data_IF_351183356184
#
_entry.id   IF_351183356184
#
_cell.length_a   1.000
_cell.length_b   1.000
_cell.length_c   1.000
_cell.angle_alpha   90.00
_cell.angle_beta   90.00
_cell.angle_gamma   90.00
#
_symmetry.space_group_name_H-M   'P 1'
#
loop_
_entity.id
_entity.type
_entity.pdbx_description
1 polymer ?
#
# COMPACT_ATOMS: atom_id res chain seq x y z
N UNK A 1 21.18 1.86 -28.71
CA UNK A 1 19.99 2.10 -29.28
C UNK A 1 19.05 0.81 -29.21
N UNK A 2 19.45 -0.30 -29.22
CA UNK A 2 18.33 -1.49 -30.13
C UNK A 2 17.83 -2.04 -27.99
N UNK A 3 18.06 -1.90 -27.09
CA UNK A 3 18.59 -2.20 -25.70
C UNK A 3 17.15 -0.68 -24.77
N UNK A 4 17.53 0.31 -25.56
CA UNK A 4 16.41 1.35 -24.84
C UNK A 4 15.38 1.57 -25.58
N UNK A 5 14.76 1.23 -26.58
CA UNK A 5 13.70 1.06 -27.48
C UNK A 5 12.89 -0.03 -27.04
N UNK A 6 13.65 -1.25 -26.52
CA UNK A 6 13.06 -2.61 -25.61
C UNK A 6 12.14 -2.12 -24.20
N UNK A 7 13.37 -1.29 -23.45
CA UNK A 7 12.91 -1.37 -22.02
C UNK A 7 11.69 -0.18 -22.08
N UNK A 8 11.25 1.07 -23.50
CA UNK A 8 10.50 1.61 -23.13
C UNK A 8 9.45 1.00 -24.06
N UNK A 9 9.15 0.04 -24.84
CA UNK A 9 7.97 -0.83 -25.13
C UNK A 9 7.25 -1.60 -23.82
N UNK A 10 8.36 -2.32 -23.30
CA UNK A 10 8.00 -3.44 -22.11
C UNK A 10 7.24 -2.36 -20.56
N UNK A 11 7.85 -1.43 -20.46
CA UNK A 11 7.35 -0.52 -19.50
C UNK A 11 5.79 0.17 -20.31
N UNK A 12 5.88 0.77 -21.68
CA UNK A 12 4.32 0.87 -21.82
C UNK A 12 3.59 -0.49 -21.69
N UNK A 13 3.94 -1.70 -22.03
CA UNK A 13 2.89 -3.07 -21.57
C UNK A 13 2.52 -2.80 -20.15
N UNK A 14 3.36 -2.84 -19.59
CA UNK A 14 3.29 -2.48 -18.18
C UNK A 14 2.34 -1.76 -17.72
N UNK A 15 2.72 -0.74 -18.00
CA UNK A 15 1.59 0.66 -17.89
C UNK A 15 0.47 0.76 -18.49
N UNK A 16 -0.38 0.17 -19.63
CA UNK A 16 -1.40 -0.53 -20.44
C UNK A 16 -2.28 -1.81 -19.70
N UNK A 17 -1.55 -2.80 -19.08
CA UNK A 17 -1.79 -3.86 -18.30
C UNK A 17 -2.08 -3.14 -16.69
N UNK A 18 -1.05 -2.32 -16.24
CA UNK A 18 -1.75 -1.34 -15.09
C UNK A 18 -3.10 -1.13 -15.08
N UNK A 19 -3.91 -0.18 -15.91
CA UNK A 19 -4.76 0.81 -16.42
C UNK A 19 -5.63 -0.30 -16.57
N UNK A 20 -5.56 -1.14 -17.42
CA UNK A 20 -6.79 -2.18 -18.11
C UNK A 20 -6.85 -3.19 -16.47
N UNK A 21 -6.46 -3.47 -15.73
CA UNK A 21 -6.22 -4.16 -14.47
C UNK A 21 -6.85 -3.29 -13.51
N UNK A 22 -6.88 -2.05 -13.13
CA UNK A 22 -7.67 -1.18 -12.70
C UNK A 22 -9.06 -0.83 -12.95
N UNK A 23 -9.08 -0.74 -14.29
CA UNK A 23 -10.83 -0.58 -15.18
C UNK A 23 -11.77 -1.68 -14.93
N UNK A 24 -10.96 -2.90 -15.34
CA UNK A 24 -11.50 -4.19 -15.90
C UNK A 24 -11.31 -5.75 -14.63
N UNK A 25 -10.16 -5.30 -13.95
CA UNK A 25 -10.06 -6.11 -12.93
C UNK A 25 -8.82 -7.42 -13.88
N UNK A 26 -8.09 -7.92 -13.06
CA UNK A 26 -7.65 -9.34 -13.34
C UNK A 26 -8.04 -10.21 -14.78
N UNK A 27 -9.59 -10.65 -13.99
CA UNK A 27 -10.13 -11.70 -15.03
C UNK A 27 -10.47 -11.45 -16.58
N UNK A 28 -11.27 -10.48 -16.62
CA UNK A 28 -11.84 -9.79 -17.23
C UNK A 28 -10.80 -8.93 -18.53
N UNK A 29 -9.48 -8.80 -18.20
CA UNK A 29 -8.43 -8.24 -18.57
C UNK A 29 -7.71 -9.28 -19.99
N UNK A 30 -7.80 -8.91 -21.19
CA UNK A 30 -7.26 -9.82 -22.14
C UNK A 30 -6.01 -9.10 -22.98
N UNK A 31 -4.83 -9.99 -23.14
CA UNK A 31 -3.22 -9.80 -24.09
C UNK A 31 -3.60 -8.81 -24.89
N UNK A 32 -4.89 -9.57 -25.66
CA UNK A 32 -5.21 -8.50 -26.96
C UNK A 32 -5.84 -6.91 -26.86
N UNK A 33 -6.39 -7.08 -25.63
CA UNK A 33 -6.95 -5.37 -24.96
C UNK A 33 -5.78 -4.68 -25.12
N UNK A 34 -5.05 -5.23 -24.17
CA UNK A 34 -3.23 -4.15 -23.75
C UNK A 34 -2.07 -4.29 -24.59
N UNK A 35 -2.43 -4.91 -26.00
CA UNK A 35 -2.09 -4.82 -27.38
C UNK A 35 -2.48 -3.94 -28.05
N UNK A 36 -3.73 -3.71 -28.14
CA UNK A 36 -4.05 -2.69 -28.55
C UNK A 36 -4.40 -1.40 -27.84
N UNK A 37 -4.12 -1.41 -26.59
CA UNK A 37 -3.90 -0.15 -25.54
C UNK A 37 -2.31 0.54 -25.83
N UNK A 38 -1.71 -0.46 -25.89
CA UNK A 38 -0.18 -0.01 -26.49
C UNK A 38 0.43 0.52 -27.79
N UNK A 39 -1.06 0.25 -28.94
CA UNK A 39 -0.84 0.38 -30.26
C UNK A 39 0.13 -1.02 -30.92
N UNK A 40 0.56 -1.81 -30.25
CA UNK A 40 1.21 -3.13 -31.16
C UNK A 40 0.24 -4.41 -31.33
N UNK A 41 1.02 -5.00 -31.74
CA UNK A 41 0.12 -6.72 -31.84
C UNK A 41 0.61 -7.93 -30.58
N UNK A 42 -0.46 -8.47 -30.29
CA UNK A 42 -0.28 -9.22 -29.43
C UNK A 42 1.02 -10.16 -28.94
N UNK A 43 1.41 -10.77 -30.06
CA UNK A 43 3.01 -11.41 -30.21
C UNK A 43 3.66 -10.45 -29.27
N UNK A 44 4.01 -9.24 -29.32
CA UNK A 44 4.76 -8.57 -28.87
C UNK A 44 4.70 -8.15 -27.52
N UNK A 45 3.51 -8.31 -26.79
CA UNK A 45 3.06 -8.51 -25.52
C UNK A 45 3.52 -10.03 -24.84
N UNK A 46 3.52 -11.20 -25.82
CA UNK A 46 3.89 -12.48 -25.18
C UNK A 46 5.31 -13.25 -25.39
N UNK A 47 5.82 -11.86 -26.31
CA UNK A 47 7.54 -12.09 -26.11
C UNK A 47 7.83 -10.91 -24.49
N UNK A 48 7.48 -10.49 -24.69
CA UNK A 48 8.11 -9.64 -23.12
C UNK A 48 7.98 -10.44 -22.05
N UNK A 49 6.13 -10.73 -21.76
CA UNK A 49 5.77 -10.91 -20.53
C UNK A 49 4.84 -12.67 -20.60
N UNK A 50 4.95 -13.36 -21.76
CA UNK A 50 4.73 -15.11 -22.12
C UNK A 50 3.51 -14.97 -21.80
N UNK A 51 2.76 -14.59 -20.43
CA UNK A 51 1.65 -14.46 -20.06
C UNK A 51 0.93 -13.90 -19.21
N UNK A 52 -0.67 -13.25 -19.49
CA UNK A 52 -1.28 -12.75 -18.77
C UNK A 52 -0.96 -12.83 -17.08
N UNK A 53 -1.02 -13.82 -16.45
CA UNK A 53 -0.15 -14.14 -15.20
C UNK A 53 1.24 -13.54 -15.07
N UNK A 54 2.22 -13.49 -15.41
CA UNK A 54 3.04 -13.31 -15.54
C UNK A 54 3.58 -11.62 -15.65
N UNK A 55 2.09 -10.78 -16.46
CA UNK A 55 2.45 -9.58 -16.79
C UNK A 55 1.57 -8.92 -15.42
N UNK A 56 0.84 -9.51 -14.74
CA UNK A 56 0.36 -9.52 -13.65
C UNK A 56 1.39 -9.42 -12.10
N UNK A 57 1.78 -10.59 -12.04
CA UNK A 57 3.04 -10.85 -11.14
C UNK A 57 3.85 -9.55 -10.82
N UNK A 58 4.42 -8.97 -12.08
CA UNK A 58 5.24 -8.02 -12.98
C UNK A 58 5.21 -6.63 -12.65
N UNK A 59 3.69 -6.48 -12.78
CA UNK A 59 2.79 -5.50 -11.96
C UNK A 59 2.84 -5.07 -10.10
N UNK A 60 2.35 -6.45 -9.90
CA UNK A 60 2.22 -6.51 -8.50
C UNK A 60 3.37 -6.27 -7.74
N UNK A 61 4.70 -6.87 -8.19
CA UNK A 61 6.04 -6.92 -7.54
C UNK A 61 6.51 -5.30 -7.46
N UNK A 62 5.96 -4.89 -8.54
CA UNK A 62 6.41 -3.27 -8.78
C UNK A 62 5.47 -2.70 -7.71
N UNK A 63 4.37 -2.88 -7.52
CA UNK A 63 3.71 -1.91 -6.05
C UNK A 63 4.01 -2.85 -4.43
N UNK A 64 4.33 -3.92 -4.87
CA UNK A 64 4.94 -4.50 -3.34
C UNK A 64 5.90 -4.12 -2.66
N UNK A 65 7.08 -3.87 -4.04
CA UNK A 65 8.41 -2.68 -3.72
C UNK A 65 8.07 -1.66 -2.84
N UNK A 66 7.03 -0.82 -3.83
CA UNK A 66 6.61 0.77 -3.54
C UNK A 66 6.56 0.64 -1.84
N UNK A 67 5.25 -0.79 -1.82
CA UNK A 67 4.61 -0.08 -0.17
C UNK A 67 5.88 -0.58 0.97
N UNK A 68 6.64 -2.20 0.90
CA UNK A 68 7.62 -1.82 1.75
C UNK A 68 8.80 -1.07 2.11
N UNK A 69 9.25 -0.44 0.95
CA UNK A 69 10.26 0.90 0.51
C UNK A 69 9.21 1.55 1.63
N UNK A 70 8.05 2.02 2.08
CA UNK A 70 7.45 2.73 2.27
C UNK A 70 7.90 2.80 4.13
N UNK A 71 8.14 1.22 4.45
CA UNK A 71 7.96 0.78 6.04
C UNK A 71 9.62 1.14 6.18
N UNK A 72 10.43 0.41 5.29
CA UNK A 72 11.99 0.30 5.40
C UNK A 72 12.29 1.71 5.26
N UNK A 73 12.50 3.00 4.35
CA UNK A 73 13.44 3.72 4.01
C UNK A 73 12.58 5.07 4.79
N UNK A 74 12.00 4.99 5.61
CA UNK A 74 11.92 6.39 6.39
C UNK A 74 12.83 5.77 7.37
N UNK A 75 14.15 5.71 6.95
CA UNK A 75 15.51 5.87 8.14
C UNK A 75 16.72 7.19 8.08
N UNK A 76 15.92 8.13 8.74
CA UNK A 76 16.48 9.15 9.09
C UNK A 76 17.48 9.13 10.69
N UNK A 77 18.35 8.61 10.90
CA UNK A 77 18.48 8.51 12.18
C UNK A 77 18.73 9.37 13.01
N UNK A 78 18.63 10.71 12.53
CA UNK A 78 18.67 11.88 13.62
C UNK A 78 16.83 12.11 13.96
N UNK A 79 16.08 11.67 13.34
CA UNK A 79 14.59 11.66 13.47
C UNK A 79 14.16 10.73 15.22
N UNK A 80 13.47 11.72 15.68
CA UNK A 80 12.82 10.51 16.54
C UNK A 80 11.88 9.50 16.60
N UNK A 81 11.70 8.56 17.38
CA UNK A 81 10.96 7.16 16.70
C UNK A 81 9.32 7.81 16.47
N UNK A 82 8.96 9.36 16.89
CA UNK A 82 7.54 9.76 16.74
C UNK A 82 7.55 10.18 15.31
N UNK A 83 8.98 11.02 14.63
CA UNK A 83 9.03 11.44 13.69
C UNK A 83 9.20 10.36 12.57
N UNK A 84 9.62 9.09 12.87
CA UNK A 84 9.95 8.00 11.71
C UNK A 84 8.90 7.28 11.68
N UNK A 85 8.03 7.04 12.34
CA UNK A 85 6.73 6.48 12.96
C UNK A 85 5.47 7.44 11.57
N UNK A 86 5.84 8.82 11.89
CA UNK A 86 4.77 9.59 11.07
C UNK A 86 5.11 9.44 9.30
N UNK A 87 6.38 9.16 8.93
CA UNK A 87 7.16 9.27 7.94
C UNK A 87 6.33 8.18 7.05
N UNK A 88 6.76 6.67 8.00
CA UNK A 88 6.11 5.54 7.43
C UNK A 88 5.13 5.80 7.30
N UNK A 89 3.55 6.09 7.99
CA UNK A 89 2.26 6.27 8.34
C UNK A 89 2.36 7.07 6.76
N UNK A 90 2.54 7.83 6.99
CA UNK A 90 2.52 9.33 5.72
C UNK A 90 2.49 8.97 4.18
N UNK A 91 4.11 8.12 3.83
CA UNK A 91 4.46 7.36 2.78
C UNK A 91 3.64 6.16 2.09
N UNK A 92 3.18 5.12 3.26
CA UNK A 92 2.42 4.38 2.87
C UNK A 92 0.94 4.97 2.19
N UNK A 93 0.07 6.09 3.23
CA UNK A 93 -0.37 6.68 2.78
C UNK A 93 -0.60 7.49 1.27
N UNK A 94 0.47 8.14 0.99
CA UNK A 94 0.41 8.61 -0.01
C UNK A 94 1.01 7.87 -1.54
N UNK A 95 1.32 6.34 -1.11
CA UNK A 95 1.51 5.46 -1.98
C UNK A 95 0.34 5.26 -2.81
N UNK A 96 -0.76 4.65 -1.49
CA UNK A 96 -2.20 4.40 -1.79
C UNK A 96 -2.97 5.48 -2.47
N UNK A 97 -2.87 6.94 -2.24
CA UNK A 97 -3.31 8.28 -2.59
C UNK A 97 -2.66 8.13 -4.34
N UNK A 98 -1.48 7.95 -4.33
CA UNK A 98 -1.25 7.26 -6.02
C UNK A 98 -1.51 6.53 -6.76
N UNK A 99 -2.15 5.59 -6.47
CA UNK A 99 -2.75 4.18 -6.63
C UNK A 99 -3.86 4.01 -5.85
N UNK A 100 -4.88 4.59 -5.84
CA UNK A 100 -6.79 4.27 -5.12
C UNK A 100 -7.25 2.89 -5.03
N UNK A 101 -6.67 2.26 -6.73
CA UNK A 101 -7.64 1.31 -7.06
C UNK A 101 -6.86 -0.21 -6.78
N UNK A 102 -5.36 0.44 -6.28
CA UNK A 102 -4.46 -0.91 -6.08
C UNK A 102 -5.14 -1.62 -4.84
N UNK A 103 -5.56 -1.27 -3.53
CA UNK A 103 -5.94 -1.57 -2.54
C UNK A 103 -7.24 -2.79 -2.72
N UNK A 104 -7.93 -2.13 -3.53
CA UNK A 104 -9.13 -3.02 -3.81
C UNK A 104 -8.72 -4.05 -4.85
N UNK A 105 -8.07 -3.62 -5.85
CA UNK A 105 -7.68 -5.20 -6.67
C UNK A 105 -6.82 -5.82 -5.61
N UNK A 106 -6.21 -5.58 -5.11
CA UNK A 106 -5.25 -6.55 -4.54
C UNK A 106 -6.13 -7.30 -3.84
N UNK A 107 -7.01 -6.86 -2.71
CA UNK A 107 -8.11 -7.61 -2.02
C UNK A 107 -8.91 -8.74 -2.70
N UNK A 108 -9.06 -7.82 -3.71
CA UNK A 108 -10.40 -8.89 -4.27
C UNK A 108 -9.34 -9.86 -5.20
N UNK A 109 -8.50 -10.22 -5.71
CA UNK A 109 -7.59 -10.97 -6.81
C UNK A 109 -7.15 -11.81 -5.32
N UNK A 110 -6.40 -11.91 -4.08
CA UNK A 110 -6.36 -12.11 -3.22
C UNK A 110 -7.01 -13.09 -2.35
N UNK A 111 -8.38 -12.49 -2.40
CA UNK A 111 -9.47 -12.81 -1.53
C UNK A 111 -10.37 -13.89 -2.52
N UNK A 112 -10.66 -13.82 -3.64
CA UNK A 112 -11.23 -14.96 -4.61
C UNK A 112 -9.89 -15.60 -4.99
N UNK A 113 -9.16 -15.97 -5.14
CA UNK A 113 -7.98 -17.23 -5.81
C UNK A 113 -7.37 -17.51 -4.86
N UNK A 114 -7.46 -18.53 -4.48
CA UNK A 114 -6.17 -19.72 -3.72
C UNK A 114 -4.83 -19.97 -3.91
N UNK A 115 -4.86 -19.71 -5.61
CA UNK A 115 -3.92 -20.34 -5.82
C UNK A 115 -3.21 -18.95 -6.31
N UNK A 116 -3.48 -17.70 -6.30
CA UNK A 116 -3.15 -16.83 -6.13
C UNK A 116 -2.03 -16.07 -4.89
N UNK A 117 -2.79 -16.64 -3.59
CA UNK A 117 -2.47 -16.64 -2.41
C UNK A 117 -1.04 -17.23 -2.31
N UNK A 118 -0.95 -19.04 -2.46
CA UNK A 118 0.12 -19.23 -2.28
C UNK A 118 0.99 -18.89 -3.32
N UNK A 119 0.96 -18.46 -4.73
CA UNK A 119 1.98 -18.00 -5.20
C UNK A 119 2.49 -16.76 -4.64
N UNK A 120 1.69 -15.67 -3.99
CA UNK A 120 2.24 -14.70 -3.29
C UNK A 120 3.03 -14.93 -1.91
N UNK A 121 2.28 -16.19 -1.52
CA UNK A 121 3.32 -16.29 -0.06
C UNK A 121 4.47 -16.77 -0.73
N UNK A 122 5.01 -17.59 -1.69
CA UNK A 122 6.24 -18.06 -2.07
C UNK A 122 7.14 -16.89 -2.57
N UNK A 123 6.57 -16.45 -3.13
CA UNK A 123 7.25 -14.99 -3.73
C UNK A 123 7.29 -13.93 -2.70
N UNK A 124 6.53 -13.35 -1.81
CA UNK A 124 6.33 -12.05 -1.19
C UNK A 124 6.69 -12.66 0.59
N UNK A 125 6.63 -14.23 1.07
CA UNK A 125 6.35 -13.96 2.00
C UNK A 125 7.47 -13.76 3.32
N UNK A 126 8.86 -13.74 2.66
CA UNK A 126 9.91 -12.81 3.69
C UNK A 126 9.78 -11.12 3.31
N UNK A 127 9.10 -10.75 2.73
CA UNK A 127 8.97 -9.33 2.60
C UNK A 127 8.29 -8.09 3.64
N UNK A 128 7.32 -9.13 4.54
CA UNK A 128 6.51 -8.50 5.13
C UNK A 128 6.98 -9.38 6.77
N UNK A 129 8.15 -10.35 6.79
CA UNK A 129 8.59 -10.22 7.96
C UNK A 129 9.33 -9.38 8.49
N UNK A 130 10.01 -8.71 7.45
CA UNK A 130 11.38 -8.05 7.50
C UNK A 130 11.00 -6.73 8.02
N UNK A 131 9.47 -6.55 7.35
CA UNK A 131 9.05 -5.07 7.95
C UNK A 131 8.57 -5.22 8.90
N UNK A 132 7.76 -6.54 9.47
CA UNK A 132 7.32 -6.59 11.19
C UNK A 132 8.69 -6.30 12.03
N UNK A 133 9.78 -7.18 11.35
CA UNK A 133 10.99 -7.47 12.38
C UNK A 133 11.73 -5.56 12.55
N UNK A 134 11.60 -4.85 11.69
CA UNK A 134 12.15 -3.62 11.53
C UNK A 134 11.22 -2.61 12.97
N UNK A 135 9.65 -2.90 12.67
CA UNK A 135 9.13 -2.75 13.55
C UNK A 135 9.04 -2.53 14.96
N UNK A 136 9.40 -3.80 15.36
CA UNK A 136 10.04 -5.07 16.35
C UNK A 136 10.58 -3.86 17.31
N UNK A 137 11.96 -3.88 16.52
CA UNK A 137 13.14 -3.33 17.11
C UNK A 137 13.44 -2.04 16.87
N UNK A 138 12.38 -1.72 16.93
CA UNK A 138 12.04 0.42 17.18
C UNK A 138 11.22 0.29 18.05
N UNK A 139 10.17 -0.57 18.05
CA UNK A 139 8.96 -0.53 19.22
C UNK A 139 9.80 -0.87 20.54
N UNK A 140 10.63 -1.78 20.39
CA UNK A 140 11.27 -2.65 21.86
C UNK A 140 12.53 -1.32 22.79
N UNK A 141 12.96 -0.77 21.67
CA UNK A 141 13.55 0.58 21.91
C UNK A 141 13.32 1.36 22.92
N UNK A 142 11.83 1.67 22.23
CA UNK A 142 10.88 3.00 22.97
C UNK A 142 10.25 2.19 24.49
N UNK A 143 9.89 1.05 24.32
CA UNK A 143 8.90 0.27 25.42
C UNK A 143 10.36 0.30 26.48
N UNK A 144 11.49 0.05 26.28
CA UNK A 144 12.22 -0.31 27.31
C UNK A 144 12.42 1.06 27.92
N UNK A 145 12.39 2.07 27.35
CA UNK A 145 12.99 3.46 27.72
C UNK A 145 11.41 3.96 28.59
N UNK A 146 10.68 3.14 28.13
CA UNK A 146 9.16 3.65 29.01
C UNK A 146 8.57 4.72 27.97
N UNK A 147 8.93 5.15 26.83
CA UNK A 147 8.22 5.88 26.07
C UNK A 147 6.90 5.59 25.56
N UNK A 148 6.64 4.33 25.49
CA UNK A 148 5.64 4.09 24.49
C UNK A 148 4.88 2.74 25.75
N UNK A 149 3.98 2.81 25.39
CA UNK A 149 3.12 1.10 26.35
C UNK A 149 3.74 -0.54 25.21
N UNK A 150 3.52 -1.07 25.71
CA UNK A 150 3.63 -2.28 25.32
C UNK A 150 2.61 -3.00 24.36
N UNK A 151 2.94 -3.24 22.72
CA UNK A 151 2.20 -3.12 21.52
C UNK A 151 2.64 -4.01 20.75
N UNK A 152 2.06 -4.97 20.46
CA UNK A 152 2.59 -6.20 19.35
C UNK A 152 3.16 -5.48 18.01
N UNK A 153 4.18 -5.40 17.21
CA UNK A 153 4.24 -4.92 16.13
C UNK A 153 3.40 -5.32 14.92
N UNK A 154 2.89 -6.63 14.60
CA UNK A 154 2.04 -6.80 13.49
C UNK A 154 0.62 -6.34 13.91
N UNK A 155 0.44 -5.70 15.12
CA UNK A 155 -1.24 -5.38 15.60
C UNK A 155 -0.87 -3.54 15.32
N UNK A 156 0.31 -2.75 15.39
CA UNK A 156 0.68 -1.87 15.12
C UNK A 156 0.73 -1.83 13.42
N UNK A 157 1.04 -2.73 12.57
CA UNK A 157 1.32 -2.75 11.20
C UNK A 157 -0.24 -2.94 10.57
N UNK A 158 -1.28 -3.76 11.19
CA UNK A 158 -2.31 -3.53 10.62
C UNK A 158 -3.08 -2.79 11.16
N UNK A 159 -2.65 -2.26 12.38
CA UNK A 159 -3.80 -0.60 12.22
C UNK A 159 -3.62 0.34 11.38
N UNK A 160 -2.02 0.68 11.20
CA UNK A 160 -1.57 1.72 9.88
C UNK A 160 -2.24 1.00 8.88
N UNK A 161 -1.87 -0.34 8.32
CA UNK A 161 -2.61 -0.60 6.27
C UNK A 161 -4.08 -0.54 7.05
N UNK A 162 -5.16 -0.76 7.90
CA UNK A 162 -6.66 -0.62 7.79
C UNK A 162 -6.45 0.80 7.66
N UNK A 163 -6.68 1.81 8.66
CA UNK A 163 -6.67 2.99 8.68
C UNK A 163 -6.23 3.61 7.62
N UNK A 164 -5.13 3.57 7.00
CA UNK A 164 -4.92 3.98 5.51
C UNK A 164 -5.36 3.74 4.23
N UNK A 165 -5.82 2.06 3.93
CA UNK A 165 -6.32 1.47 3.08
C UNK A 165 -7.92 1.78 2.56
N UNK A 166 -8.53 2.43 3.94
CA UNK A 166 -10.35 2.20 4.15
C UNK A 166 -10.64 3.15 3.31
N UNK A 167 -9.96 4.42 3.11
CA UNK A 167 -10.31 5.61 2.16
C UNK A 167 -10.26 5.22 0.64
N UNK A 168 -9.60 4.16 0.31
CA UNK A 168 -9.42 3.96 -0.94
C UNK A 168 -10.10 2.73 -1.15
N UNK A 169 -10.44 1.57 -0.56
CA UNK A 169 -11.15 0.48 -0.53
C UNK A 169 -12.51 0.60 -0.42
N UNK A 170 -13.29 1.09 0.14
CA UNK A 170 -14.66 2.38 0.44
C UNK A 170 -14.67 3.37 0.18
N UNK A 171 -14.23 4.03 -0.98
CA UNK A 171 -14.74 5.41 -1.54
C UNK A 171 -15.76 5.59 -1.73
N UNK A 172 -16.67 4.65 -2.60
CA UNK A 172 -17.55 5.01 -2.90
C UNK A 172 -18.67 4.51 -2.20
N UNK A 173 -18.32 3.82 -1.00
CA UNK A 173 -19.36 3.97 -0.16
C UNK A 173 -19.41 4.53 1.00
N UNK A 174 -18.18 5.54 1.02
CA UNK A 174 -17.95 6.98 2.32
C UNK A 174 -18.13 7.78 1.27
N UNK A 175 -18.34 7.80 0.30
CA UNK A 175 -18.83 9.32 -0.95
C UNK A 175 -20.61 9.43 -0.50
N UNK A 176 -21.21 7.97 -0.91
CA UNK A 176 -22.84 7.86 -0.75
C UNK A 176 -22.98 8.51 0.81
N UNK A 177 -22.46 7.49 1.84
CA UNK A 177 -22.82 8.17 3.25
C UNK A 177 -22.54 9.40 4.01
N UNK A 178 -21.34 9.73 3.01
CA UNK A 178 -21.25 11.48 3.62
C UNK A 178 -22.16 12.45 3.02
N UNK A 179 -22.26 12.07 1.52
CA UNK A 179 -22.80 12.87 0.07
C UNK A 179 -22.21 13.79 -0.55
N UNK A 180 -20.77 13.44 0.36
CA UNK A 180 -19.51 14.59 -0.75
C UNK A 180 -19.33 14.12 -2.00
N UNK A 181 -18.82 15.25 -2.35
CA UNK A 181 -18.59 15.42 -3.77
C UNK A 181 -17.22 14.90 -4.44
N UNK A 182 -16.74 14.94 -5.16
CA UNK A 182 -15.28 13.95 -5.72
C UNK A 182 -14.36 15.36 -4.97
N UNK A 183 -14.67 16.62 -5.13
CA UNK A 183 -13.54 17.55 -4.25
C UNK A 183 -13.32 17.53 -3.11
N UNK A 184 -15.20 17.31 -2.62
CA UNK A 184 -14.89 17.46 -0.65
C UNK A 184 -14.12 16.15 0.19
N UNK A 185 -14.61 14.92 -1.28
CA UNK A 185 -13.65 13.93 -0.61
C UNK A 185 -12.35 14.21 -0.67
N UNK A 186 -12.09 14.75 -1.84
CA UNK A 186 -10.45 14.84 -1.86
C UNK A 186 -9.66 15.74 -0.59
N UNK A 187 -10.55 16.57 -0.28
CA UNK A 187 -10.20 17.11 1.23
C UNK A 187 -10.86 16.39 2.25
N UNK A 188 -11.50 15.73 2.31
CA UNK A 188 -11.80 14.60 3.60
C UNK A 188 -10.33 13.23 3.53
N UNK A 189 -10.08 13.30 2.42
CA UNK A 189 -8.81 12.30 2.02
C UNK A 189 -7.62 12.91 2.86
N UNK A 190 -7.27 14.03 2.50
CA UNK A 190 -6.05 15.08 2.65
C UNK A 190 -6.27 14.98 4.83
N UNK A 191 -6.85 15.20 4.96
CA UNK A 191 -7.74 15.66 6.50
C UNK A 191 -7.11 14.25 7.08
N UNK A 192 -7.68 13.42 6.45
CA UNK A 192 -7.85 11.59 7.30
C UNK A 192 -5.89 11.16 7.39
N UNK A 193 -5.34 11.61 6.19
CA UNK A 193 -4.01 11.20 6.57
C UNK A 193 -3.51 11.67 7.68
N UNK A 194 -3.55 13.03 8.04
CA UNK A 194 -3.18 13.94 9.37
C UNK A 194 -3.45 12.64 11.04
N UNK A 195 -4.85 12.63 10.83
CA UNK A 195 -5.74 12.13 11.53
C UNK A 195 -5.18 10.53 11.95
N UNK A 196 -5.07 9.98 10.35
CA UNK A 196 -4.51 8.76 11.15
C UNK A 196 -3.04 8.35 12.14
N UNK A 197 -2.07 9.29 12.03
CA UNK A 197 -0.71 9.61 12.34
C UNK A 197 -0.93 10.27 14.06
N UNK A 198 -2.14 10.89 13.98
CA UNK A 198 -2.18 11.11 15.70
C UNK A 198 -3.07 10.33 16.13
N UNK A 199 -3.99 9.27 15.44
CA UNK A 199 -4.50 8.07 16.10
C UNK A 199 -3.78 7.06 16.51
N UNK A 200 -2.72 6.75 15.23
CA UNK A 200 -1.66 5.41 15.55
C UNK A 200 -0.98 6.36 17.03
N UNK A 201 -0.15 7.86 16.98
CA UNK A 201 0.98 7.76 18.03
C UNK A 201 0.13 7.85 18.94
N UNK A 202 -1.25 8.23 19.20
CA UNK A 202 -1.65 8.45 20.61
C UNK A 202 -2.17 7.24 20.89
N UNK A 203 -2.03 6.17 20.28
CA UNK A 203 -2.48 4.61 20.56
C UNK A 203 -1.59 4.20 21.24
N UNK A 204 0.01 4.87 21.06
CA UNK A 204 1.34 3.68 21.67
C UNK A 204 1.22 4.95 23.30
N UNK A 205 0.50 6.07 23.80
CA UNK A 205 1.54 6.55 24.33
C UNK A 205 1.36 6.06 25.95
N UNK A 206 1.93 5.70 26.87
CA UNK A 206 2.50 4.94 28.34
C UNK A 206 0.88 5.06 28.81
N UNK A 207 0.15 3.83 29.57
CA UNK A 207 -1.25 4.17 30.47
C UNK A 207 -1.23 4.94 31.59
N UNK A 208 -1.84 5.56 31.50
CA UNK A 208 -1.44 6.91 33.15
C UNK A 208 -1.46 8.24 32.26
N UNK A 209 -0.88 8.61 30.92
CA UNK A 209 -0.54 9.51 30.86
C UNK A 209 -1.61 10.19 30.44
N UNK A 210 -3.26 10.30 30.75
CA UNK A 210 -4.48 10.98 30.64
C UNK A 210 -4.46 11.92 32.08
N UNK A 211 -4.34 12.95 31.39
CA UNK A 211 -4.57 14.30 32.82
C UNK A 211 -5.66 13.89 34.27
N UNK A 212 -5.23 13.83 35.17
CA UNK A 212 -5.80 13.93 36.28
C UNK A 212 -7.01 14.46 36.02
N UNK A 213 -8.57 13.92 36.34
CA UNK A 213 -9.51 15.07 35.83
C UNK A 213 -9.71 16.17 37.14
N UNK A 214 -10.29 17.34 36.81
CA UNK A 214 -10.63 18.10 37.69
C UNK A 214 -11.67 17.66 38.27
N UNK A 215 -11.73 17.18 39.58
CA UNK A 215 -12.84 16.88 40.35
C UNK A 215 -12.62 17.94 41.62
N UNK A 216 -13.80 19.01 41.57
CA UNK A 216 -14.15 19.79 42.27
C UNK A 216 -15.46 20.52 41.74
#
# INVERSE_FOLDING_TARGET
MKHEKDSTTEQRILEAAEKLFYEKGFAMTHTTDIAKEVGCNQALVHYYFRTKEKLFETFFEGKAKLFISAFLLARNERNSFEEKLKCKIEAHFEILRANPRLPFLLFNEISTNPIRVEAFKVKFGEMPKAVIESIRNELQQEITKGNIRQVNPTDLLLSIISLNAIMFIASPIIKIVTGASDKDYEKMVERRKGENVRIILQSLKPEGSGSPGSGS
#
